data_IF_428992775136
#
_entry.id   IF_428992775136
#
_cell.length_a   1.000
_cell.length_b   1.000
_cell.length_c   1.000
_cell.angle_alpha   90.00
_cell.angle_beta   90.00
_cell.angle_gamma   90.00
#
_symmetry.space_group_name_H-M   'P 1'
#
loop_
_entity.id
_entity.type
_entity.pdbx_description
1 polymer ?
#
# COMPACT_ATOMS: atom_id res chain seq x y z
N UNK A 1 -20.33 -0.18 9.50
CA UNK A 1 -20.49 -1.27 7.95
C UNK A 1 -19.56 -1.99 7.73
N UNK A 2 -19.23 -3.01 7.40
CA UNK A 2 -18.32 -4.34 6.95
C UNK A 2 -17.79 -4.04 5.54
N UNK A 3 -16.27 -3.98 5.48
CA UNK A 3 -15.21 -4.16 4.37
C UNK A 3 -16.27 -5.20 3.24
N UNK A 4 -16.36 -4.62 2.55
CA UNK A 4 -16.95 -5.47 1.31
C UNK A 4 -15.90 -5.97 0.55
N UNK A 5 -16.04 -6.91 -0.09
CA UNK A 5 -15.48 -7.71 -1.12
C UNK A 5 -14.24 -7.48 -1.81
N UNK A 6 -15.14 -6.33 -2.96
CA UNK A 6 -14.36 -5.65 -3.71
C UNK A 6 -13.43 -4.58 -2.84
N UNK A 7 -13.90 -3.61 -2.16
CA UNK A 7 -13.16 -2.75 -1.51
C UNK A 7 -12.21 -3.33 -0.80
N UNK A 8 -11.98 -4.64 -0.27
CA UNK A 8 -11.03 -5.40 -0.19
C UNK A 8 -9.93 -5.36 -0.65
N UNK A 9 -10.48 -6.08 -2.22
CA UNK A 9 -9.79 -6.56 -2.96
C UNK A 9 -8.71 -5.54 -3.86
N UNK A 10 -9.67 -4.30 -4.02
CA UNK A 10 -8.81 -2.64 -4.74
C UNK A 10 -7.88 -2.63 -3.57
N UNK A 11 -7.80 -2.60 -2.39
CA UNK A 11 -6.78 -2.46 -1.44
C UNK A 11 -5.93 -3.01 -1.20
N UNK A 12 -6.38 -4.63 -1.80
CA UNK A 12 -4.96 -5.66 -1.68
C UNK A 12 -4.58 -5.22 -3.38
N UNK A 13 -4.87 -4.73 -4.14
CA UNK A 13 -4.15 -4.61 -5.74
C UNK A 13 -3.00 -3.55 -4.80
N UNK A 14 -3.31 -2.04 -4.36
CA UNK A 14 -2.77 -1.43 -3.88
C UNK A 14 -1.87 -1.35 -3.25
N UNK A 15 -1.75 -2.74 -1.79
CA UNK A 15 -1.25 -2.84 -0.72
C UNK A 15 0.21 -3.33 -1.90
N UNK A 16 -0.29 -4.14 -2.76
CA UNK A 16 0.76 -5.70 -3.43
C UNK A 16 1.30 -4.48 -4.50
N UNK A 17 1.24 -3.80 -5.21
CA UNK A 17 1.79 -2.29 -5.97
C UNK A 17 2.73 -1.96 -4.48
N UNK A 18 2.37 -0.90 -3.45
CA UNK A 18 2.91 -0.32 -2.70
C UNK A 18 4.34 -1.04 -2.07
N UNK A 19 4.17 -2.72 -1.55
CA UNK A 19 4.97 -3.22 -0.88
C UNK A 19 5.59 -4.03 -2.56
N UNK A 20 5.99 -3.97 -3.83
CA UNK A 20 6.39 -4.30 -4.52
C UNK A 20 6.61 -5.25 -4.88
N UNK A 21 5.57 -6.32 -4.39
CA UNK A 21 5.16 -7.99 -4.68
C UNK A 21 4.41 -8.03 -5.94
N UNK A 22 5.13 -8.45 -7.19
CA UNK A 22 4.62 -8.99 -7.96
C UNK A 22 3.85 -9.81 -8.01
N UNK A 23 4.04 -10.92 -7.30
CA UNK A 23 3.15 -12.07 -7.47
C UNK A 23 1.64 -12.07 -6.73
N UNK A 24 1.86 -11.07 -5.23
CA UNK A 24 0.66 -10.82 -4.81
C UNK A 24 -0.06 -10.25 -5.65
N UNK A 25 0.75 -9.13 -6.34
CA UNK A 25 -0.55 -8.28 -7.39
C UNK A 25 -1.23 -9.00 -8.63
N UNK A 26 0.03 -10.08 -8.86
CA UNK A 26 -1.02 -11.10 -9.94
C UNK A 26 -2.27 -11.74 -9.10
N UNK A 27 -1.96 -12.00 -8.30
CA UNK A 27 -3.07 -12.53 -7.42
C UNK A 27 -4.70 -11.63 -7.33
N UNK A 28 -4.24 -10.73 -6.86
CA UNK A 28 -5.28 -9.56 -6.17
C UNK A 28 -5.57 -9.13 -7.29
N UNK A 29 -5.51 -8.66 -8.54
CA UNK A 29 -5.84 -8.67 -9.99
C UNK A 29 -6.99 -9.20 -10.20
N UNK A 30 -6.31 -10.96 -10.35
CA UNK A 30 -7.36 -12.05 -10.71
C UNK A 30 -8.58 -11.72 -9.53
N UNK A 31 -8.54 -11.45 -8.12
CA UNK A 31 -9.72 -11.40 -6.91
C UNK A 31 -10.31 -10.86 -7.07
N UNK A 32 -9.62 -9.00 -7.27
CA UNK A 32 -10.89 -7.97 -7.32
C UNK A 32 -11.50 -8.25 -8.83
N UNK A 33 -11.31 -8.69 -9.97
CA UNK A 33 -11.98 -9.13 -10.86
C UNK A 33 -13.36 -9.95 -10.80
N UNK A 34 -12.84 -10.98 -9.88
CA UNK A 34 -14.08 -11.80 -9.40
C UNK A 34 -14.96 -11.19 -8.57
N UNK A 35 -14.19 -10.30 -7.78
CA UNK A 35 -15.33 -9.44 -6.79
C UNK A 35 -15.93 -8.04 -6.89
N UNK A 36 -15.97 -8.15 -8.55
CA UNK A 36 -16.76 -6.70 -9.47
C UNK A 36 -15.91 -5.80 -9.73
N UNK A 37 -15.01 -5.76 -9.65
CA UNK A 37 -13.89 -4.28 -9.67
C UNK A 37 -13.80 -4.20 -11.10
N UNK A 38 -14.70 -2.83 -11.72
CA UNK A 38 -14.10 -2.49 -12.70
C UNK A 38 -12.86 -1.93 -12.95
N UNK A 39 -12.46 -2.05 -14.77
CA UNK A 39 -10.98 -1.66 -15.10
C UNK A 39 -11.20 0.17 -14.73
N UNK A 40 -12.10 0.75 -14.11
CA UNK A 40 -11.87 2.26 -13.85
C UNK A 40 -10.98 1.75 -12.57
N UNK A 41 -11.85 1.00 -11.59
CA UNK A 41 -11.68 1.03 -10.33
C UNK A 41 -10.31 0.41 -9.77
N UNK A 42 -9.60 -0.59 -10.60
CA UNK A 42 -8.55 -1.52 -10.53
C UNK A 42 -7.55 -0.36 -11.16
N UNK A 43 -7.80 0.79 -11.89
CA UNK A 43 -6.87 1.20 -12.46
C UNK A 43 -6.70 3.20 -11.67
N UNK A 44 -7.72 3.17 -10.62
CA UNK A 44 -7.48 4.08 -9.58
C UNK A 44 -6.79 3.46 -8.72
N UNK A 45 -7.24 2.26 -7.96
CA UNK A 45 -6.00 1.27 -7.05
C UNK A 45 -5.14 1.71 -7.36
N UNK A 46 -4.64 1.70 -8.40
CA UNK A 46 -3.18 1.43 -8.82
C UNK A 46 -2.65 2.82 -9.12
N UNK A 47 -2.96 3.91 -9.30
CA UNK A 47 -2.73 5.36 -9.44
C UNK A 47 -2.79 5.61 -8.00
N UNK A 48 -3.42 5.40 -7.21
CA UNK A 48 -3.02 5.64 -6.06
C UNK A 48 -2.21 5.54 -4.75
N UNK A 49 -1.49 3.98 -5.16
CA UNK A 49 -0.43 2.93 -5.06
C UNK A 49 0.76 3.95 -5.57
N UNK A 50 1.11 4.47 -6.89
CA UNK A 50 1.87 4.78 -7.28
C UNK A 50 2.11 6.31 -6.71
N UNK A 51 1.09 7.05 -6.27
CA UNK A 51 0.98 8.26 -5.61
C UNK A 51 1.46 8.22 -4.07
N UNK A 52 0.91 7.40 -3.41
CA UNK A 52 1.22 6.75 -2.07
C UNK A 52 3.16 6.73 -2.30
N UNK A 53 3.53 5.73 -3.14
CA UNK A 53 4.94 5.20 -3.15
C UNK A 53 5.63 6.71 -3.80
N UNK A 54 4.98 7.55 -4.67
CA UNK A 54 5.97 8.54 -4.75
C UNK A 54 6.16 9.62 -3.68
N UNK A 55 5.09 10.13 -2.77
CA UNK A 55 4.81 10.90 -1.87
C UNK A 55 5.83 9.97 -0.83
N UNK A 56 5.94 8.71 -0.37
CA UNK A 56 6.68 7.90 0.83
C UNK A 56 8.38 8.49 0.40
N UNK A 57 8.75 8.44 -1.29
CA UNK A 57 10.00 8.43 -1.05
C UNK A 57 10.36 10.20 -1.07
N UNK A 58 9.62 10.77 -1.58
CA UNK A 58 9.45 12.50 -1.68
C UNK A 58 10.08 12.87 -0.03
N UNK A 59 8.91 12.72 0.91
CA UNK A 59 9.36 12.75 2.43
C UNK A 59 10.55 12.27 2.70
N UNK A 60 10.93 10.95 2.28
CA UNK A 60 12.17 10.32 2.89
C UNK A 60 13.68 10.81 2.43
N UNK A 61 13.28 11.45 0.95
CA UNK A 61 14.35 12.03 0.29
C UNK A 61 14.36 13.76 0.89
N UNK A 62 13.35 14.47 0.54
CA UNK A 62 13.50 15.60 1.67
C UNK A 62 14.06 15.38 3.51
N UNK A 63 14.00 14.39 3.64
CA UNK A 63 13.86 14.14 5.46
C UNK A 63 15.39 14.18 5.40
N UNK A 64 16.03 13.10 4.62
CA UNK A 64 17.16 12.43 4.27
C UNK A 64 18.63 14.17 4.02
N UNK A 65 17.90 14.45 3.10
CA UNK A 65 18.81 15.55 2.92
C UNK A 65 18.49 17.10 3.76
N UNK A 66 17.55 17.26 4.78
CA UNK A 66 17.22 17.89 5.89
C UNK A 66 18.37 17.89 7.14
N UNK A 67 19.29 16.76 7.09
CA UNK A 67 20.21 15.86 7.53
C UNK A 67 21.51 17.05 7.55
N UNK A 68 21.70 17.07 6.29
CA UNK A 68 22.71 17.57 5.09
C UNK A 68 22.29 19.34 5.10
N UNK A 69 21.68 20.14 5.46
CA UNK A 69 20.98 21.50 5.98
C UNK A 69 20.27 21.63 4.61
N UNK A 70 20.07 20.94 4.03
CA UNK A 70 18.57 21.27 2.52
C UNK A 70 17.46 21.48 3.43
N UNK A 71 16.90 22.62 2.78
CA UNK A 71 15.46 23.12 3.21
C UNK A 71 14.48 22.72 2.51
N UNK A 72 13.22 22.19 2.83
CA UNK A 72 12.00 21.98 1.89
C UNK A 72 11.52 20.78 1.66
N UNK A 73 11.12 20.48 3.28
CA UNK A 73 10.10 19.43 3.16
C UNK A 73 9.01 19.84 3.05
N UNK A 74 8.12 18.99 1.97
CA UNK A 74 6.87 19.11 1.44
C UNK A 74 6.20 17.91 2.06
N UNK A 75 5.09 18.41 2.26
CA UNK A 75 3.98 17.85 2.76
C UNK A 75 3.25 17.44 2.03
N UNK A 76 2.91 16.17 1.65
CA UNK A 76 1.87 15.73 0.57
C UNK A 76 0.09 16.18 1.00
N UNK A 77 -0.32 17.03 1.10
CA UNK A 77 -1.35 17.05 1.20
C UNK A 77 -2.36 15.82 0.47
N UNK A 78 -3.22 15.64 1.50
CA UNK A 78 -3.86 14.37 1.36
C UNK A 78 -5.47 15.37 0.68
N UNK A 79 -5.86 15.23 -0.49
CA UNK A 79 -7.17 15.30 -0.94
C UNK A 79 -8.21 14.16 -0.51
N UNK A 80 -9.12 14.95 0.12
CA UNK A 80 -10.37 14.65 0.79
C UNK A 80 -11.12 13.52 -0.60
N UNK A 81 -11.30 12.39 -0.56
CA UNK A 81 -11.56 11.60 -0.96
C UNK A 81 -12.79 10.49 -0.22
N UNK A 82 -13.37 9.35 -1.54
CA UNK A 82 -14.14 8.47 -1.04
C UNK A 82 -14.14 7.57 0.07
N UNK A 83 -14.56 6.79 0.14
CA UNK A 83 -14.37 5.25 1.11
C UNK A 83 -13.00 4.57 0.86
N UNK A 84 -13.81 4.07 -0.52
CA UNK A 84 -12.90 3.23 -1.35
C UNK A 84 -10.90 4.08 -1.44
N UNK A 85 -11.12 4.94 -1.52
CA UNK A 85 -9.75 5.77 -1.67
C UNK A 85 -9.14 5.78 -0.04
N UNK A 86 -9.87 6.03 0.44
CA UNK A 86 -9.15 5.73 2.15
C UNK A 86 -8.77 4.71 2.59
N UNK A 87 -8.97 3.36 2.17
CA UNK A 87 -9.23 2.44 2.34
C UNK A 87 -7.69 2.02 1.68
N UNK A 88 -7.31 2.00 -0.09
CA UNK A 88 -6.74 1.93 -0.28
C UNK A 88 -5.70 3.01 -0.03
N UNK A 89 -5.42 4.09 -0.16
CA UNK A 89 -4.45 5.06 0.40
C UNK A 89 -4.19 4.75 1.79
N UNK A 90 -4.62 4.51 2.99
CA UNK A 90 -4.21 3.50 4.03
C UNK A 90 -3.21 2.46 4.18
N UNK A 91 -3.74 1.64 3.44
CA UNK A 91 -3.07 0.17 2.99
C UNK A 91 -1.71 0.62 2.14
N UNK A 92 -1.88 1.15 1.57
CA UNK A 92 -0.58 1.76 0.54
C UNK A 92 0.16 2.73 1.80
N UNK A 93 0.25 3.02 2.43
CA UNK A 93 0.88 3.47 3.01
C UNK A 93 1.38 2.54 4.22
N UNK A 94 0.89 2.22 4.81
CA UNK A 94 1.26 0.90 6.00
C UNK A 94 1.95 0.40 4.96
N UNK A 95 1.74 -0.18 3.38
CA UNK A 95 2.90 -1.01 3.12
C UNK A 95 3.96 -0.35 2.34
N UNK A 96 4.31 0.73 2.24
CA UNK A 96 5.13 1.55 2.33
C UNK A 96 6.16 2.01 3.11
N UNK A 97 5.62 2.16 4.71
CA UNK A 97 5.86 2.48 5.94
C UNK A 97 6.11 3.62 6.11
N UNK A 98 4.79 4.67 5.66
CA UNK A 98 5.08 5.74 5.34
C UNK A 98 3.90 6.53 6.43
N UNK A 99 4.96 6.61 8.02
CA UNK A 99 3.94 7.44 8.76
C UNK A 99 3.10 8.16 8.76
N UNK A 100 3.78 9.49 8.51
CA UNK A 100 3.20 10.61 7.74
C UNK A 100 1.57 10.56 6.72
N UNK A 101 1.98 9.78 5.57
CA UNK A 101 0.95 9.33 4.77
C UNK A 101 0.09 8.88 5.64
N UNK A 102 0.29 7.88 6.53
CA UNK A 102 -0.67 6.40 7.59
C UNK A 102 -1.96 7.84 8.39
N UNK A 103 -0.86 8.40 9.05
CA UNK A 103 -1.69 9.60 10.28
C UNK A 103 -2.80 10.12 9.03
N UNK A 104 -2.36 10.85 7.69
CA UNK A 104 -3.18 11.61 7.43
C UNK A 104 -4.06 11.05 6.47
N UNK A 105 -4.22 9.70 6.25
CA UNK A 105 -5.29 8.82 5.87
C UNK A 105 -6.05 8.20 6.91
N UNK A 106 -5.67 8.42 8.59
CA UNK A 106 -6.46 8.33 9.34
C UNK A 106 -7.36 9.15 9.78
N UNK A 107 -6.89 10.09 9.60
CA UNK A 107 -7.35 11.34 10.10
C UNK A 107 -8.46 11.91 9.34
N UNK A 108 -8.44 11.22 7.99
CA UNK A 108 -9.71 11.41 6.52
C UNK A 108 -10.55 10.65 6.65
N UNK A 109 -10.58 9.41 7.25
CA UNK A 109 -11.58 8.09 6.98
C UNK A 109 -12.51 8.04 8.21
N UNK A 110 -12.53 9.17 9.12
CA UNK A 110 -13.95 9.31 9.83
C UNK A 110 -14.91 9.85 9.40
N UNK A 111 -14.57 11.10 8.43
CA UNK A 111 -14.98 12.00 7.18
C UNK A 111 -15.71 11.24 6.31
N UNK A 112 -15.21 10.05 5.69
CA UNK A 112 -15.28 9.01 4.87
C UNK A 112 -16.15 7.73 4.83
N UNK A 113 -17.07 7.98 6.56
CA UNK A 113 -17.15 6.62 7.32
C UNK A 113 -16.52 5.81 7.60
N UNK A 114 -15.31 5.42 7.00
CA UNK A 114 -14.42 4.44 7.57
C UNK A 114 -14.30 4.26 9.29
N UNK A 115 -14.63 3.24 9.87
CA UNK A 115 -14.47 2.59 11.39
C UNK A 115 -13.06 2.07 11.27
N UNK A 116 -12.89 2.82 12.80
CA UNK A 116 -11.71 1.83 13.47
C UNK A 116 -11.71 0.35 13.17
N UNK A 117 -12.41 -0.15 13.08
CA UNK A 117 -12.43 -2.01 13.31
C UNK A 117 -12.37 -2.44 11.55
N UNK A 118 -12.18 -0.87 10.59
CA UNK A 118 -11.83 -1.22 9.36
C UNK A 118 -10.55 -1.01 8.84
N UNK A 119 -10.07 0.17 9.89
CA UNK A 119 -8.65 0.56 9.49
C UNK A 119 -7.76 -0.60 9.96
N UNK A 120 -8.29 -1.44 10.77
CA UNK A 120 -7.43 -2.37 11.68
C UNK A 120 -7.61 -3.59 10.63
N UNK A 121 -8.73 -3.73 9.72
CA UNK A 121 -8.83 -4.96 9.29
C UNK A 121 -7.63 -4.65 7.64
N UNK A 122 -7.90 -3.43 6.89
CA UNK A 122 -6.94 -2.95 6.34
C UNK A 122 -5.58 -3.11 7.00
N UNK A 123 -5.13 -2.50 7.49
CA UNK A 123 -3.98 -2.96 8.07
C UNK A 123 -3.07 -4.58 8.53
N UNK A 124 -4.12 -5.17 8.52
CA UNK A 124 -4.18 -6.68 8.76
C UNK A 124 -3.63 -7.34 7.53
N UNK A 125 -4.08 -6.70 6.71
CA UNK A 125 -3.91 -7.58 5.05
C UNK A 125 -2.83 -6.97 4.65
N UNK A 126 -2.46 -5.66 4.91
CA UNK A 126 -0.84 -5.05 4.51
C UNK A 126 0.06 -5.71 5.38
N UNK A 127 -0.08 -6.21 6.67
CA UNK A 127 1.29 -6.76 7.28
C UNK A 127 0.76 -8.32 6.45
N UNK A 128 0.28 -9.02 6.28
CA UNK A 128 0.20 -10.43 5.51
C UNK A 128 0.65 -9.99 4.18
N UNK A 129 0.24 -9.16 3.50
CA UNK A 129 1.22 -8.58 1.90
C UNK A 129 2.47 -8.49 1.80
N UNK A 130 2.86 -7.58 2.87
CA UNK A 130 4.46 -6.78 3.41
C UNK A 130 5.31 -8.44 3.85
N UNK A 131 4.51 -9.10 4.41
CA UNK A 131 5.34 -10.14 4.90
C UNK A 131 5.11 -11.24 3.53
N UNK A 132 4.19 -11.53 2.60
CA UNK A 132 4.91 -11.88 1.54
C UNK A 132 5.56 -11.65 0.46
N UNK A 133 5.57 -10.22 0.65
CA UNK A 133 6.46 -9.94 -0.36
C UNK A 133 7.99 -9.72 0.28
N UNK A 134 8.20 -9.79 1.76
CA UNK A 134 9.73 -9.96 2.04
C UNK A 134 9.48 -11.73 1.63
N UNK A 135 9.15 -12.30 2.29
CA UNK A 135 9.24 -13.93 2.24
C UNK A 135 10.04 -14.05 0.07
N UNK A 136 9.57 -13.40 -0.72
CA UNK A 136 9.70 -13.89 -2.08
C UNK A 136 10.66 -13.10 -2.38
N UNK A 137 11.44 -11.92 -1.91
CA UNK A 137 12.66 -11.18 -1.44
C UNK A 137 13.84 -12.06 -1.36
N UNK A 138 13.49 -12.75 0.16
CA UNK A 138 14.44 -13.19 0.69
C UNK A 138 14.92 -14.87 0.26
N UNK A 139 13.66 -15.71 -0.55
CA UNK A 139 13.88 -16.83 -0.66
C UNK A 139 14.92 -16.99 -1.63
N UNK A 140 15.56 -15.92 -2.46
CA UNK A 140 16.76 -15.88 -3.66
C UNK A 140 18.35 -15.70 -3.06
N UNK A 141 18.13 -15.15 -2.08
CA UNK A 141 19.12 -15.36 -0.93
C UNK A 141 19.32 -16.48 0.02
N UNK A 142 18.27 -16.92 0.54
CA UNK A 142 18.57 -17.92 1.54
C UNK A 142 18.64 -19.50 0.55
N UNK A 143 18.57 -19.27 -0.98
CA UNK A 143 19.01 -20.16 -1.97
C UNK A 143 20.37 -20.06 -1.82
N UNK A 144 21.06 -19.04 -2.23
CA UNK A 144 22.50 -18.94 -2.51
C UNK A 144 23.21 -19.18 -0.89
N UNK A 145 22.54 -18.94 0.29
CA UNK A 145 23.38 -19.56 1.65
C UNK A 145 23.18 -21.23 1.57
N UNK A 146 21.80 -22.09 1.11
CA UNK A 146 22.09 -23.10 0.84
C UNK A 146 22.43 -24.08 -0.16
N UNK A 147 23.40 -23.34 -1.02
CA UNK A 147 24.65 -23.96 -1.84
C UNK A 147 23.44 -24.54 -3.26
N UNK A 148 21.80 -23.27 -3.71
CA UNK A 148 21.18 -23.31 -4.37
C UNK A 148 21.28 -22.35 -5.29
N UNK A 149 20.63 -22.93 -6.59
CA UNK A 149 20.43 -21.41 -7.51
C UNK A 149 19.71 -20.79 -6.81
N UNK A 150 19.84 -19.01 -7.27
CA UNK A 150 18.77 -18.02 -7.06
C UNK A 150 17.43 -18.20 -7.52
N UNK A 151 17.52 -18.92 -8.66
CA UNK A 151 16.33 -18.88 -9.58
C UNK A 151 15.42 -20.69 -9.74
N UNK A 152 15.80 -21.11 -8.21
CA UNK A 152 15.22 -22.47 -8.34
C UNK A 152 14.16 -22.44 -7.53
#
# INVERSE_FOLDING_TARGET
MAITRKEKELAAVAISIAAGCKPCTDYHMKSVREAGGSDNEIRQAVEDAVAVRNAATSIMSSYGRSHLGDTGLEDAAAIPRDRAAELVGLGAAFAVNCVSSLENYMRHADSAGVTGAEILEIAKLAKLIKERGASHVERPIQNLEHGKSPHG
#
